data_IF_621321031905
#
_entry.id   IF_621321031905
#
_cell.length_a   1.000
_cell.length_b   1.000
_cell.length_c   1.000
_cell.angle_alpha   90.00
_cell.angle_beta   90.00
_cell.angle_gamma   90.00
#
_symmetry.space_group_name_H-M   'P 1'
#
loop_
_entity.id
_entity.type
_entity.pdbx_description
1 polymer ?
#
# COMPACT_ATOMS: atom_id res chain seq x y z
N UNK A 1 33.04 -0.75 -6.19
CA UNK A 1 33.75 -0.97 -7.68
C UNK A 1 33.81 -2.46 -7.89
N UNK A 2 32.22 -2.54 -8.49
CA UNK A 2 31.36 -3.93 -9.20
C UNK A 2 30.86 -4.80 -7.77
N UNK A 3 29.40 -4.39 -8.80
CA UNK A 3 28.22 -4.68 -7.87
C UNK A 3 26.58 -4.32 -8.90
N UNK A 4 27.09 -3.74 -9.78
CA UNK A 4 25.85 -3.51 -10.76
C UNK A 4 25.62 -4.51 -12.19
N UNK A 5 25.67 -5.81 -11.63
CA UNK A 5 25.67 -6.15 -12.95
C UNK A 5 24.26 -7.94 -12.51
N UNK A 6 24.00 -7.92 -11.83
CA UNK A 6 23.18 -8.89 -11.30
C UNK A 6 21.67 -8.85 -11.44
N UNK A 7 21.21 -7.34 -11.47
CA UNK A 7 19.53 -7.25 -11.52
C UNK A 7 18.80 -7.46 -13.34
N UNK A 8 19.67 -7.49 -14.54
CA UNK A 8 19.10 -7.64 -15.80
C UNK A 8 18.80 -9.09 -15.39
N UNK A 9 19.80 -9.95 -15.32
CA UNK A 9 19.70 -11.73 -15.64
C UNK A 9 18.90 -12.37 -14.53
N UNK A 10 18.38 -11.47 -13.12
CA UNK A 10 17.25 -12.08 -12.61
C UNK A 10 15.82 -11.60 -13.09
N UNK A 11 15.40 -10.94 -13.87
CA UNK A 11 14.48 -10.60 -14.35
C UNK A 11 14.07 -11.21 -16.13
N UNK A 12 15.20 -12.15 -16.31
CA UNK A 12 14.67 -12.94 -17.55
C UNK A 12 14.27 -14.33 -16.65
N UNK A 13 14.44 -14.72 -15.79
CA UNK A 13 14.29 -16.26 -15.09
C UNK A 13 12.52 -16.31 -14.81
N UNK A 14 12.05 -15.14 -14.63
CA UNK A 14 10.86 -15.31 -13.83
C UNK A 14 9.26 -15.38 -14.66
N UNK A 15 9.59 -15.78 -16.03
CA UNK A 15 8.59 -15.58 -17.33
C UNK A 15 7.64 -17.43 -16.91
N UNK A 16 7.63 -17.96 -15.86
CA UNK A 16 6.65 -19.01 -16.04
C UNK A 16 5.63 -19.13 -15.03
N UNK A 17 5.11 -17.79 -13.87
CA UNK A 17 3.71 -17.86 -13.21
C UNK A 17 2.37 -17.92 -14.39
N UNK A 18 2.35 -19.31 -14.86
CA UNK A 18 0.68 -19.38 -15.65
C UNK A 18 -0.21 -19.33 -14.43
N UNK A 19 -0.23 -17.94 -14.16
CA UNK A 19 -1.66 -17.44 -13.44
C UNK A 19 -2.72 -17.65 -14.45
N UNK A 20 -3.15 -18.64 -14.47
CA UNK A 20 -4.87 -18.67 -14.96
C UNK A 20 -5.85 -18.14 -14.05
N UNK A 21 -6.64 -16.91 -14.29
CA UNK A 21 -7.48 -16.26 -13.68
C UNK A 21 -9.10 -17.07 -14.19
N UNK A 22 -9.32 -18.26 -13.13
CA UNK A 22 -10.63 -18.31 -13.79
C UNK A 22 -12.07 -17.57 -13.42
N UNK A 23 -12.14 -17.05 -14.21
CA UNK A 23 -13.43 -15.98 -14.27
C UNK A 23 -14.91 -16.56 -13.70
N UNK A 24 -15.32 -16.78 -13.07
CA UNK A 24 -16.84 -16.78 -12.83
C UNK A 24 -17.85 -16.43 -13.74
N UNK A 25 -18.24 -17.30 -14.21
CA UNK A 25 -19.23 -16.29 -15.37
C UNK A 25 -20.65 -15.77 -14.89
N UNK A 26 -20.94 -14.08 -14.84
CA UNK A 26 -21.61 -13.15 -13.80
C UNK A 26 -22.99 -13.26 -15.04
N UNK A 27 -23.96 -13.48 -13.91
CA UNK A 27 -25.17 -13.46 -14.75
C UNK A 27 -25.82 -11.64 -14.77
N UNK A 28 -25.96 -10.97 -16.01
CA UNK A 28 -26.09 -9.46 -15.78
C UNK A 28 -27.45 -9.59 -14.92
N UNK A 29 -27.20 -8.98 -13.94
CA UNK A 29 -28.99 -7.85 -13.64
C UNK A 29 -28.14 -6.76 -12.36
N UNK A 30 -28.38 -5.34 -13.06
CA UNK A 30 -28.17 -4.01 -12.38
C UNK A 30 -27.07 -3.69 -12.18
N UNK A 31 -26.57 -2.51 -11.98
CA UNK A 31 -25.34 -1.85 -11.92
C UNK A 31 -24.41 -2.24 -10.41
N UNK A 32 -24.02 -3.56 -10.77
CA UNK A 32 -23.24 -3.82 -9.35
C UNK A 32 -21.80 -3.43 -9.92
N UNK A 33 -20.86 -3.28 -9.16
CA UNK A 33 -19.44 -2.84 -9.04
C UNK A 33 -18.71 -4.21 -9.68
N UNK A 34 -17.83 -4.71 -10.47
CA UNK A 34 -17.51 -5.73 -10.95
C UNK A 34 -16.45 -6.01 -9.65
N UNK A 35 -16.61 -7.20 -9.42
CA UNK A 35 -15.59 -8.01 -8.31
C UNK A 35 -15.57 -8.98 -8.39
N UNK A 36 -13.70 -9.51 -8.51
CA UNK A 36 -13.59 -10.65 -9.33
C UNK A 36 -12.09 -10.53 -7.84
N UNK A 37 -12.19 -12.20 -7.57
CA UNK A 37 -11.46 -12.79 -6.60
C UNK A 37 -10.33 -13.60 -7.01
N UNK A 38 -8.85 -13.78 -6.77
CA UNK A 38 -7.80 -14.65 -7.11
C UNK A 38 -7.27 -15.25 -5.67
N UNK A 39 -6.35 -16.40 -5.54
CA UNK A 39 -5.46 -16.73 -4.54
C UNK A 39 -4.37 -16.94 -5.37
N UNK A 40 -3.32 -17.35 -4.80
CA UNK A 40 -2.02 -17.90 -5.38
C UNK A 40 -1.15 -18.46 -4.30
N UNK A 41 -0.57 -19.60 -4.80
CA UNK A 41 0.56 -19.55 -3.62
C UNK A 41 1.91 -18.37 -3.66
N UNK A 42 2.41 -17.88 -2.51
CA UNK A 42 3.01 -17.01 -2.66
C UNK A 42 4.62 -17.65 -2.41
N UNK A 43 5.66 -17.75 -3.36
CA UNK A 43 6.65 -18.26 -3.25
C UNK A 43 7.77 -17.50 -1.66
N UNK A 44 7.46 -15.84 -2.05
CA UNK A 44 8.26 -14.99 -1.23
C UNK A 44 7.58 -15.45 0.57
N UNK A 45 6.02 -15.63 0.56
CA UNK A 45 5.86 -15.89 1.90
C UNK A 45 5.34 -17.19 2.10
N UNK A 46 5.48 -18.65 1.64
CA UNK A 46 5.16 -19.56 2.12
C UNK A 46 3.90 -20.00 2.08
N UNK A 47 2.84 -19.13 1.79
CA UNK A 47 1.56 -19.22 1.90
C UNK A 47 0.39 -18.65 0.64
N UNK A 48 -0.64 -19.39 0.75
CA UNK A 48 -1.81 -18.88 -0.19
C UNK A 48 -2.24 -17.15 0.12
N UNK A 49 -2.14 -16.86 -0.87
CA UNK A 49 -2.71 -15.11 -0.65
C UNK A 49 -3.39 -14.66 -1.39
N UNK A 50 -4.55 -14.39 -1.17
CA UNK A 50 -5.84 -14.19 -1.93
C UNK A 50 -5.73 -12.48 -2.10
N UNK A 51 -6.19 -11.99 -3.35
CA UNK A 51 -6.63 -10.60 -3.43
C UNK A 51 -7.89 -10.64 -4.11
N UNK A 52 -8.88 -9.97 -3.67
CA UNK A 52 -10.03 -9.06 -4.73
C UNK A 52 -9.94 -7.90 -4.92
N UNK A 53 -9.95 -7.85 -6.62
CA UNK A 53 -10.26 -6.44 -7.50
C UNK A 53 -11.82 -6.17 -7.68
N UNK A 54 -11.81 -4.79 -7.86
CA UNK A 54 -13.03 -4.05 -8.09
C UNK A 54 -12.97 -2.89 -9.15
N UNK A 55 -14.00 -3.09 -9.73
CA UNK A 55 -14.27 -2.43 -10.84
C UNK A 55 -13.48 -2.94 -12.14
N UNK A 56 -13.53 -1.79 -13.15
CA UNK A 56 -13.48 -3.08 -14.78
C UNK A 56 -12.33 -1.91 -15.57
N UNK A 57 -12.08 -0.59 -14.90
CA UNK A 57 -11.01 0.34 -15.60
C UNK A 57 -10.72 1.39 -14.75
N UNK A 58 -9.83 2.20 -14.97
CA UNK A 58 -9.25 3.64 -14.20
C UNK A 58 -7.41 2.88 -13.98
N UNK A 59 -7.40 4.33 -12.89
CA UNK A 59 -6.32 4.35 -11.93
C UNK A 59 -6.31 2.85 -11.12
N UNK A 60 -5.12 2.38 -11.15
CA UNK A 60 -5.01 0.86 -10.20
C UNK A 60 -4.98 1.30 -8.37
N UNK A 61 -5.81 1.04 -7.59
CA UNK A 61 -5.65 1.24 -6.53
C UNK A 61 -5.41 0.55 -5.66
N UNK A 62 -3.93 -0.08 -4.89
CA UNK A 62 -3.81 -0.83 -4.12
C UNK A 62 -4.18 -0.88 -2.47
N UNK A 63 -4.85 -1.81 -2.20
CA UNK A 63 -5.33 -1.57 -0.45
C UNK A 63 -4.82 -2.29 0.24
N UNK A 64 -3.99 -1.96 1.25
CA UNK A 64 -3.10 -2.12 2.33
C UNK A 64 -4.16 -2.73 3.76
N UNK A 65 -4.80 -3.52 4.05
CA UNK A 65 -5.52 -3.75 5.12
C UNK A 65 -4.73 -3.59 6.56
N UNK A 66 -5.49 -3.13 7.48
CA UNK A 66 -5.51 -2.79 8.90
C UNK A 66 -4.75 -3.86 9.71
N UNK A 67 -4.64 -3.49 10.79
CA UNK A 67 -4.42 -4.54 11.96
C UNK A 67 -4.44 -5.71 12.08
N UNK A 68 -4.03 -6.95 11.55
CA UNK A 68 -4.75 -8.58 11.90
C UNK A 68 -5.68 -9.06 10.60
N UNK A 69 -5.84 -8.11 9.95
CA UNK A 69 -7.03 -8.07 9.16
C UNK A 69 -6.54 -8.44 7.82
N UNK A 70 -7.83 -8.88 6.75
CA UNK A 70 -7.98 -9.98 5.20
C UNK A 70 -8.24 -8.93 4.31
N UNK A 71 -7.76 -9.36 2.93
CA UNK A 71 -8.08 -8.91 1.96
C UNK A 71 -9.68 -8.36 1.61
N UNK A 72 -10.46 -8.63 2.56
CA UNK A 72 -11.97 -8.50 2.47
C UNK A 72 -12.88 -7.37 4.09
N UNK A 73 -11.91 -6.65 4.34
CA UNK A 73 -11.84 -6.15 5.49
C UNK A 73 -12.38 -4.98 4.83
N UNK A 74 -11.79 -4.09 3.75
CA UNK A 74 -12.48 -2.84 3.35
C UNK A 74 -13.85 -3.39 2.72
N UNK A 75 -14.55 -4.50 2.56
CA UNK A 75 -15.79 -4.60 1.78
C UNK A 75 -16.61 -5.11 3.13
N UNK A 76 -16.13 -5.65 3.92
CA UNK A 76 -16.98 -5.88 5.81
C UNK A 76 -17.25 -4.67 6.04
N UNK A 77 -16.37 -3.54 5.98
CA UNK A 77 -16.67 -2.29 6.94
C UNK A 77 -16.37 -1.04 5.89
N UNK A 78 -17.19 -1.32 4.72
CA UNK A 78 -17.91 -0.45 3.67
C UNK A 78 -16.93 0.76 3.57
N UNK A 79 -15.68 0.22 2.92
CA UNK A 79 -14.63 1.57 2.49
C UNK A 79 -14.98 1.56 1.04
N UNK A 80 -14.73 0.07 0.47
CA UNK A 80 -15.04 0.36 -0.57
C UNK A 80 -16.20 0.41 -1.36
N UNK A 81 -17.44 0.20 -0.59
CA UNK A 81 -18.46 0.95 -1.14
C UNK A 81 -18.33 2.97 -0.75
N UNK A 82 -17.64 3.45 0.00
CA UNK A 82 -17.16 4.65 0.24
C UNK A 82 -16.70 5.55 -1.17
N UNK A 83 -16.31 4.64 -1.87
CA UNK A 83 -15.26 4.43 -3.50
C UNK A 83 -16.05 4.22 -4.40
N UNK A 84 -17.30 3.51 -4.27
CA UNK A 84 -17.86 2.92 -5.59
C UNK A 84 -18.22 4.07 -6.36
N UNK A 85 -18.82 5.16 -6.31
CA UNK A 85 -18.55 6.17 -7.54
C UNK A 85 -17.79 6.42 -8.25
N UNK A 86 -16.03 6.81 -7.63
CA UNK A 86 -15.38 6.18 -8.55
C UNK A 86 -15.22 4.64 -9.32
N UNK A 87 -15.79 3.95 -8.64
CA UNK A 87 -14.85 2.28 -9.17
C UNK A 87 -16.05 2.27 -10.50
N UNK A 88 -17.15 2.93 -10.19
CA UNK A 88 -18.91 2.45 -11.27
C UNK A 88 -18.35 3.45 -12.76
N UNK A 89 -17.76 4.37 -11.98
CA UNK A 89 -17.23 5.45 -13.75
C UNK A 89 -15.85 5.45 -14.30
N UNK A 90 -15.36 4.12 -13.37
CA UNK A 90 -14.02 4.14 -14.15
C UNK A 90 -12.88 4.43 -13.88
N UNK A 91 -13.41 5.62 -12.85
CA UNK A 91 -12.00 6.38 -12.61
C UNK A 91 -11.22 5.48 -11.74
N UNK A 92 -11.22 4.87 -10.86
CA UNK A 92 -10.81 3.71 -9.88
C UNK A 92 -10.72 1.77 -10.02
N UNK A 93 -9.84 1.50 -10.21
CA UNK A 93 -9.89 0.06 -10.35
C UNK A 93 -9.28 -0.23 -8.94
N UNK A 94 -10.08 -1.02 -8.07
CA UNK A 94 -9.48 -1.04 -6.44
C UNK A 94 -8.74 -2.63 -6.37
N UNK A 95 -7.85 -2.66 -6.02
CA UNK A 95 -7.35 -4.22 -5.50
C UNK A 95 -7.06 -4.40 -3.88
N UNK A 96 -7.90 -4.86 -3.08
CA UNK A 96 -7.92 -5.37 -1.81
C UNK A 96 -6.79 -6.65 -1.26
N UNK A 97 -5.75 -6.68 -1.04
CA UNK A 97 -4.81 -7.69 -0.61
C UNK A 97 -4.58 -8.02 0.69
N UNK A 98 -4.53 -9.56 0.91
CA UNK A 98 -4.26 -10.00 2.42
C UNK A 98 -3.06 -9.57 2.78
N UNK A 99 -2.99 -9.52 4.19
CA UNK A 99 -1.65 -8.93 4.68
C UNK A 99 -1.53 -9.93 5.99
N UNK A 100 0.16 -10.12 6.23
CA UNK A 100 1.20 -11.17 6.85
C UNK A 100 1.14 -10.61 8.44
N UNK A 101 0.88 -9.36 8.74
CA UNK A 101 0.79 -8.69 9.63
C UNK A 101 0.53 -9.56 11.15
N UNK A 102 -0.61 -9.75 11.28
CA UNK A 102 -1.15 -11.26 12.44
C UNK A 102 0.09 -12.06 12.53
N UNK A 103 0.77 -12.85 11.58
CA UNK A 103 1.78 -13.25 11.62
C UNK A 103 2.89 -12.71 11.96
N UNK A 104 3.24 -11.64 11.61
CA UNK A 104 4.40 -10.92 11.74
C UNK A 104 4.54 -9.70 12.95
N UNK A 105 4.47 -8.22 12.45
CA UNK A 105 4.25 -7.30 13.55
C UNK A 105 3.74 -7.71 14.68
N UNK A 106 2.28 -8.20 14.63
CA UNK A 106 1.11 -8.68 15.49
C UNK A 106 1.68 -9.42 16.55
N UNK A 107 2.80 -10.53 15.96
CA UNK A 107 2.54 -11.67 16.73
C UNK A 107 3.61 -11.48 18.23
N UNK A 108 2.93 -11.68 19.09
CA UNK A 108 4.01 -11.52 20.32
C UNK A 108 4.83 -12.57 20.43
N UNK A 109 5.03 -14.01 20.16
CA UNK A 109 5.83 -14.98 20.05
C UNK A 109 7.02 -14.85 19.12
N UNK A 110 6.57 -14.37 18.09
CA UNK A 110 7.74 -14.22 16.94
C UNK A 110 8.25 -13.11 17.21
N UNK A 111 9.89 -14.16 16.99
CA UNK A 111 11.14 -13.08 17.67
C UNK A 111 11.47 -12.42 16.52
N UNK A 112 11.61 -10.76 17.11
CA UNK A 112 11.91 -9.73 16.47
C UNK A 112 12.41 -9.66 15.00
N UNK A 113 13.51 -10.45 15.09
CA UNK A 113 14.57 -10.50 13.51
C UNK A 113 13.46 -11.46 12.73
N UNK A 114 12.99 -12.02 12.80
CA UNK A 114 11.95 -13.24 11.89
C UNK A 114 10.51 -12.02 11.47
N UNK A 115 10.00 -11.15 12.73
CA UNK A 115 9.13 -9.96 12.10
C UNK A 115 9.83 -9.43 11.39
N UNK A 116 11.21 -8.75 11.24
CA UNK A 116 11.77 -8.06 10.17
C UNK A 116 12.16 -8.71 8.73
N UNK A 117 12.23 -9.98 9.06
CA UNK A 117 12.28 -10.52 7.84
C UNK A 117 11.21 -10.75 7.16
N UNK A 118 9.98 -11.13 7.69
CA UNK A 118 8.90 -11.16 6.98
C UNK A 118 8.56 -9.84 6.48
N UNK A 119 8.69 -8.54 7.15
CA UNK A 119 8.43 -7.42 5.95
C UNK A 119 9.30 -7.13 5.46
N UNK A 120 10.71 -7.67 5.03
CA UNK A 120 10.96 -7.59 4.03
C UNK A 120 10.43 -8.82 2.72
N UNK A 121 9.89 -10.00 3.11
CA UNK A 121 9.41 -10.84 2.49
C UNK A 121 8.31 -10.64 1.93
N UNK A 122 7.45 -9.89 2.92
CA UNK A 122 6.08 -8.78 1.96
C UNK A 122 6.30 -7.86 1.27
N UNK A 123 7.57 -7.43 1.14
CA UNK A 123 7.45 -6.08 0.52
C UNK A 123 8.19 -7.11 -1.03
N UNK A 124 8.74 -7.69 -0.86
CA UNK A 124 9.12 -8.97 -2.26
C UNK A 124 8.02 -9.22 -2.69
N UNK A 125 6.79 -9.35 -1.77
CA UNK A 125 5.33 -10.35 -2.12
C UNK A 125 4.78 -9.21 -3.58
N UNK A 126 4.78 -7.95 -2.72
CA UNK A 126 4.09 -6.65 -3.13
C UNK A 126 4.70 -6.51 -4.54
N UNK A 127 6.21 -6.26 -4.86
CA UNK A 127 6.70 -6.03 -6.23
C UNK A 127 6.67 -7.10 -7.35
N UNK A 128 6.83 -8.43 -6.78
CA UNK A 128 6.94 -9.95 -7.63
C UNK A 128 5.92 -9.92 -8.05
N UNK A 129 4.75 -10.00 -7.26
CA UNK A 129 3.62 -11.30 -7.16
C UNK A 129 2.40 -9.77 -7.52
N UNK A 130 2.04 -9.02 -6.72
CA UNK A 130 1.01 -8.29 -6.71
C UNK A 130 1.07 -7.39 -7.87
N UNK A 131 2.15 -6.75 -8.43
CA UNK A 131 2.09 -5.81 -9.14
C UNK A 131 1.99 -6.49 -10.33
N UNK A 132 2.75 -7.42 -10.36
CA UNK A 132 2.70 -8.08 -12.39
C UNK A 132 0.95 -8.30 -12.07
N UNK A 133 0.52 -8.94 -11.11
CA UNK A 133 -0.89 -9.56 -11.15
C UNK A 133 -1.77 -8.02 -12.10
N UNK A 134 -1.56 -7.08 -11.08
CA UNK A 134 -2.45 -5.71 -11.37
C UNK A 134 -2.39 -5.17 -12.90
N UNK A 135 -0.66 -5.29 -13.56
CA UNK A 135 -0.22 -5.06 -14.56
C UNK A 135 -0.56 -6.16 -15.55
N UNK A 136 -1.18 -7.47 -15.00
CA UNK A 136 -1.71 -8.00 -16.33
C UNK A 136 -3.38 -7.72 -16.48
N UNK A 137 -4.01 -7.82 -14.91
CA UNK A 137 -5.17 -7.69 -15.35
C UNK A 137 -5.59 -5.92 -15.64
N UNK A 138 -4.42 -5.27 -15.69
CA UNK A 138 -5.08 -3.73 -16.38
C UNK A 138 -4.83 -4.03 -17.96
N UNK A 139 -3.91 -4.72 -18.31
CA UNK A 139 -3.43 -4.59 -19.78
C UNK A 139 -2.94 -3.83 -19.75
N UNK A 140 -1.74 -3.58 -19.12
CA UNK A 140 -0.91 -1.89 -18.90
C UNK A 140 0.20 -2.51 -17.80
N UNK A 141 1.59 -2.73 -18.85
CA UNK A 141 2.74 -3.28 -18.14
C UNK A 141 3.45 -2.49 -17.67
N UNK A 142 3.49 -0.88 -17.65
CA UNK A 142 3.25 -0.03 -17.12
C UNK A 142 2.49 0.75 -16.21
N UNK A 143 1.48 -0.08 -15.42
CA UNK A 143 1.12 0.53 -14.85
C UNK A 143 1.45 0.78 -13.32
N UNK A 144 1.43 1.68 -12.71
CA UNK A 144 1.90 2.15 -11.48
C UNK A 144 0.89 2.50 -10.45
N UNK A 145 0.70 1.67 -9.66
CA UNK A 145 -0.63 1.78 -8.66
C UNK A 145 -0.51 2.59 -7.86
N UNK A 146 -1.59 3.21 -7.75
CA UNK A 146 -1.74 4.05 -6.40
C UNK A 146 -1.97 3.24 -4.61
N UNK A 147 -1.25 3.30 -4.11
CA UNK A 147 -1.61 3.09 -2.62
C UNK A 147 -1.74 3.17 -1.83
N UNK A 148 -2.97 2.38 -0.99
CA UNK A 148 -3.86 3.25 0.01
C UNK A 148 -4.05 2.44 1.28
N UNK A 149 -3.98 2.96 2.34
CA UNK A 149 -4.19 1.90 3.45
C UNK A 149 -4.87 2.85 4.89
N UNK A 150 -5.06 2.08 5.84
CA UNK A 150 -5.54 3.05 6.97
C UNK A 150 -4.48 2.21 7.86
N UNK A 151 -4.20 3.10 9.72
CA UNK A 151 -3.49 2.49 10.66
C UNK A 151 -2.47 1.96 10.09
N UNK A 152 -2.17 0.06 10.41
CA UNK A 152 -0.92 -0.30 9.96
C UNK A 152 -1.16 -0.65 8.58
N UNK A 153 -2.64 -0.24 8.07
CA UNK A 153 -2.32 -0.50 6.38
C UNK A 153 -1.70 0.93 5.85
N UNK A 154 -1.78 2.02 6.42
CA UNK A 154 -1.21 2.94 6.27
C UNK A 154 0.31 3.15 5.93
N UNK A 155 0.70 2.70 7.24
CA UNK A 155 2.46 2.26 7.64
C UNK A 155 2.62 1.12 5.78
N UNK A 156 1.95 0.23 5.79
CA UNK A 156 2.39 -0.68 4.86
C UNK A 156 2.36 -0.27 3.16
N UNK A 157 1.08 0.39 2.93
CA UNK A 157 1.21 1.52 1.84
C UNK A 157 2.45 2.77 1.35
N UNK A 158 2.49 3.36 2.38
CA UNK A 158 3.92 4.46 2.57
C UNK A 158 5.02 3.22 2.22
N UNK A 159 5.36 2.58 2.80
CA UNK A 159 6.64 1.47 3.18
C UNK A 159 6.99 1.02 1.54
N UNK A 160 5.41 0.65 0.73
CA UNK A 160 5.93 -0.10 -1.00
C UNK A 160 6.15 1.45 -1.52
N UNK A 161 5.24 2.31 -1.04
CA UNK A 161 5.33 3.49 -1.94
C UNK A 161 6.75 3.93 -2.01
N UNK A 162 7.46 4.55 -0.66
CA UNK A 162 8.61 5.13 -0.69
C UNK A 162 10.00 4.70 -0.79
N UNK A 163 9.56 3.45 -0.51
CA UNK A 163 10.90 2.23 -1.19
C UNK A 163 11.16 1.72 -2.77
N UNK A 164 9.36 2.23 -3.18
CA UNK A 164 9.50 1.91 -4.59
C UNK A 164 8.88 3.20 -5.43
N UNK A 165 9.54 4.29 -5.86
CA UNK A 165 8.12 5.30 -6.34
C UNK A 165 8.31 4.85 -7.68
N UNK A 166 9.16 4.57 -8.44
CA UNK A 166 9.49 4.09 -9.51
C UNK A 166 8.28 2.98 -10.02
N UNK A 167 8.26 2.15 -9.54
CA UNK A 167 6.92 1.35 -9.29
C UNK A 167 5.37 1.59 -9.16
N UNK A 168 4.95 2.61 -8.36
CA UNK A 168 3.75 3.19 -7.67
C UNK A 168 3.78 4.61 -8.23
N UNK A 169 2.54 5.04 -8.13
CA UNK A 169 2.14 6.25 -8.70
C UNK A 169 2.02 7.53 -7.12
N UNK A 170 1.60 7.32 -6.27
CA UNK A 170 1.76 7.89 -5.05
C UNK A 170 0.87 6.86 -3.81
N UNK A 171 0.89 7.27 -2.92
CA UNK A 171 -0.08 7.03 -1.51
C UNK A 171 -0.85 7.97 -0.90
N UNK A 172 -2.11 7.60 -0.47
CA UNK A 172 -3.11 7.73 0.45
C UNK A 172 -3.10 6.92 1.57
N UNK A 173 -2.47 7.67 2.46
CA UNK A 173 -1.94 6.73 4.34
C UNK A 173 -3.01 7.69 4.77
N UNK A 174 -4.22 7.01 5.84
CA UNK A 174 -5.06 7.59 6.41
C UNK A 174 -4.49 6.45 8.25
N UNK A 175 -3.71 7.62 9.10
CA UNK A 175 -4.27 7.38 10.51
C UNK A 175 -2.97 6.43 10.66
N UNK A 176 -2.02 6.91 10.01
CA UNK A 176 -0.74 5.59 9.89
C UNK A 176 0.50 6.33 11.06
N UNK A 177 0.97 5.13 11.34
CA UNK A 177 2.38 5.13 11.82
C UNK A 177 3.38 4.45 11.08
N UNK A 178 4.22 5.80 10.97
CA UNK A 178 5.85 4.85 10.18
C UNK A 178 7.14 4.96 10.57
N UNK A 179 7.02 4.24 11.57
CA UNK A 179 7.95 3.96 12.39
C UNK A 179 7.68 2.38 13.10
N UNK A 180 8.28 1.39 12.68
CA UNK A 180 8.18 0.10 13.55
C UNK A 180 8.58 -0.45 14.39
N UNK A 181 9.97 0.18 14.87
CA UNK A 181 10.61 -0.10 15.73
C UNK A 181 9.78 -0.60 17.37
N UNK A 182 9.00 -0.15 17.73
CA UNK A 182 7.91 -0.66 19.05
C UNK A 182 7.12 -1.55 18.86
N UNK A 183 7.14 -2.23 17.74
CA UNK A 183 6.67 -3.67 17.48
C UNK A 183 7.77 -4.76 17.18
N UNK A 184 9.34 -4.20 17.41
CA UNK A 184 10.27 -5.01 16.92
C UNK A 184 11.25 -4.85 18.21
N UNK A 185 10.66 -4.39 19.49
CA UNK A 185 11.27 -4.79 20.75
C UNK A 185 12.71 -4.38 20.83
N UNK A 186 12.90 -3.48 20.49
CA UNK A 186 14.69 -2.62 20.02
C UNK A 186 15.74 -3.74 19.08
N UNK A 187 15.09 -4.53 18.65
CA UNK A 187 15.73 -5.50 17.82
C UNK A 187 15.78 -4.54 16.32
N UNK A 188 17.35 -4.56 15.58
CA UNK A 188 17.75 -3.73 14.62
C UNK A 188 18.91 -4.39 13.63
N UNK A 189 18.12 -4.04 12.38
CA UNK A 189 19.08 -5.16 11.40
C UNK A 189 18.57 -3.72 10.26
N UNK A 190 19.64 -4.42 8.63
CA UNK A 190 19.32 -4.17 7.48
C UNK A 190 17.55 -4.20 7.23
N UNK A 191 17.13 -5.63 7.77
CA UNK A 191 15.41 -5.58 7.58
C UNK A 191 14.53 -4.31 8.22
N UNK A 192 14.83 -4.07 9.15
CA UNK A 192 14.32 -2.81 9.70
C UNK A 192 14.32 -1.68 9.33
N UNK A 193 15.50 -1.45 9.22
CA UNK A 193 16.17 -0.17 8.28
C UNK A 193 15.39 -0.10 7.18
N UNK A 194 15.36 -0.98 5.86
CA UNK A 194 14.98 -0.62 4.85
C UNK A 194 13.23 -0.66 5.09
N UNK A 195 12.48 -1.34 6.09
CA UNK A 195 11.40 -1.35 6.40
C UNK A 195 10.99 -0.10 7.50
N UNK A 196 11.91 0.33 7.31
CA UNK A 196 11.28 2.08 8.15
C UNK A 196 11.13 3.68 7.03
N UNK A 197 10.27 3.75 7.02
CA UNK A 197 10.30 5.11 6.62
C UNK A 197 10.83 6.27 7.43
N UNK A 198 10.71 6.12 8.98
CA UNK A 198 10.95 7.15 9.75
C UNK A 198 12.75 7.53 9.90
N UNK A 199 13.40 5.75 9.25
CA UNK A 199 14.93 5.37 9.16
C UNK A 199 15.61 5.75 7.72
N UNK A 200 15.23 5.46 6.93
CA UNK A 200 15.54 5.01 5.52
C UNK A 200 15.56 6.48 4.78
N UNK A 201 13.97 7.36 5.01
CA UNK A 201 13.58 8.32 4.42
C UNK A 201 14.60 9.48 4.62
N UNK A 202 15.23 10.03 6.07
CA UNK A 202 16.09 11.09 6.10
C UNK A 202 17.55 10.83 5.45
N UNK A 203 17.74 9.31 5.45
CA UNK A 203 19.39 9.13 4.85
C UNK A 203 19.06 8.85 3.50
N UNK A 204 17.84 9.38 2.55
CA UNK A 204 18.08 9.28 1.08
C UNK A 204 18.48 10.52 0.39
N UNK A 205 19.40 9.58 -0.28
CA UNK A 205 20.17 10.76 -1.23
C UNK A 205 20.60 9.91 -2.40
N UNK A 206 19.89 9.06 -3.21
CA UNK A 206 20.02 8.66 -4.13
C UNK A 206 19.08 9.39 -5.24
N UNK A 207 20.15 9.95 -5.88
CA UNK A 207 19.54 11.32 -7.12
C UNK A 207 18.12 10.79 -7.66
N UNK A 208 18.17 9.47 -8.24
CA UNK A 208 17.29 8.89 -9.06
C UNK A 208 15.92 8.74 -8.20
N UNK A 209 15.88 7.92 -7.29
CA UNK A 209 14.46 8.23 -6.17
C UNK A 209 14.14 9.46 -5.83
N UNK A 210 15.12 10.11 -5.10
CA UNK A 210 14.59 11.89 -4.84
C UNK A 210 13.75 12.48 -6.00
N UNK A 211 14.73 12.36 -7.56
CA UNK A 211 14.04 13.04 -8.42
C UNK A 211 12.33 12.85 -8.83
N UNK A 212 12.19 11.60 -8.67
CA UNK A 212 11.00 10.79 -8.69
C UNK A 212 9.95 10.93 -7.57
N UNK A 213 10.28 11.00 -6.66
CA UNK A 213 9.45 11.98 -5.59
C UNK A 213 9.38 12.79 -5.07
N UNK A 214 10.12 13.70 -5.50
CA UNK A 214 9.81 15.20 -6.07
C UNK A 214 9.27 15.80 -6.77
N UNK A 215 9.12 14.89 -8.19
CA UNK A 215 8.00 15.16 -8.96
C UNK A 215 6.63 14.75 -8.53
N UNK A 216 6.38 14.14 -7.60
CA UNK A 216 4.89 13.60 -7.33
C UNK A 216 4.20 14.40 -7.19
N UNK A 217 2.64 13.86 -7.10
CA UNK A 217 1.73 14.62 -7.11
C UNK A 217 0.50 13.82 -6.19
N UNK A 218 0.58 13.18 -5.97
CA UNK A 218 -0.29 12.43 -5.14
C UNK A 218 0.36 11.90 -4.35
N UNK A 219 1.39 12.21 -2.72
CA UNK A 219 1.23 11.91 -1.61
C UNK A 219 0.28 12.38 -0.81
N UNK A 220 -0.86 11.59 -0.41
CA UNK A 220 -1.20 12.30 1.03
C UNK A 220 -1.17 11.60 2.22
N UNK A 221 -1.27 12.22 3.54
CA UNK A 221 -0.69 11.94 4.89
C UNK A 221 -2.46 12.55 5.39
N UNK A 222 -2.97 11.37 5.94
CA UNK A 222 -3.91 12.05 6.79
C UNK A 222 -4.54 11.26 7.95
N UNK A 223 -4.53 12.27 9.20
CA UNK A 223 -5.12 11.72 10.26
C UNK A 223 -5.88 12.50 10.86
N UNK A 224 -7.05 12.06 11.66
CA UNK A 224 -7.75 12.97 13.20
C UNK A 224 -6.86 13.47 13.83
N UNK A 225 -7.23 14.29 14.48
CA UNK A 225 -6.79 14.29 16.61
C UNK A 225 -7.63 14.21 17.55
N UNK A 226 -8.83 13.40 17.04
CA UNK A 226 -10.01 13.00 18.18
C UNK A 226 -9.32 11.53 18.97
N UNK A 227 -10.24 10.51 19.37
CA UNK A 227 -9.46 8.90 20.38
C UNK A 227 -8.93 8.43 19.20
N UNK A 228 -7.84 7.92 20.01
CA UNK A 228 -6.83 6.78 19.23
C UNK A 228 -6.29 7.53 18.21
N UNK A 229 -6.20 8.26 17.21
CA UNK A 229 -5.17 9.20 16.78
C UNK A 229 -3.94 9.69 16.99
N UNK A 230 -2.92 9.40 16.68
CA UNK A 230 -1.40 9.95 16.63
C UNK A 230 -1.14 11.03 15.57
N UNK A 231 -1.30 11.63 15.33
CA UNK A 231 -1.33 12.95 14.41
C UNK A 231 0.10 13.29 14.81
N UNK A 232 0.90 13.47 15.34
CA UNK A 232 1.90 13.53 15.81
C UNK A 232 3.36 12.56 14.65
N UNK A 233 2.69 11.40 14.45
CA UNK A 233 3.39 10.30 13.50
C UNK A 233 3.15 11.15 12.31
N UNK A 234 2.17 11.71 12.33
CA UNK A 234 1.47 12.13 10.51
C UNK A 234 2.54 12.91 10.14
N UNK A 235 3.02 14.05 11.40
CA UNK A 235 3.43 15.35 11.32
C UNK A 235 5.14 14.60 11.14
N UNK A 236 5.59 13.78 11.94
CA UNK A 236 7.24 13.18 11.94
C UNK A 236 7.07 12.94 10.26
N UNK A 237 6.68 12.54 9.52
CA UNK A 237 6.33 11.91 8.28
C UNK A 237 6.81 12.96 7.70
N UNK A 238 5.76 13.97 7.60
CA UNK A 238 5.48 14.94 6.59
C UNK A 238 6.84 16.09 7.23
N UNK A 239 7.48 16.19 8.41
CA UNK A 239 8.12 16.47 8.27
C UNK A 239 9.38 16.18 7.65
N UNK A 240 9.99 14.81 7.44
CA UNK A 240 10.91 14.08 7.03
C UNK A 240 10.51 14.37 5.43
N UNK A 241 9.91 14.49 4.76
CA UNK A 241 9.56 14.53 3.21
C UNK A 241 9.81 16.18 3.13
N UNK A 242 9.36 16.65 3.81
CA UNK A 242 9.54 18.69 3.93
C UNK A 242 10.96 18.27 3.90
N UNK A 243 11.81 18.30 4.82
CA UNK A 243 13.01 18.13 4.56
C UNK A 243 14.18 17.87 3.36
N UNK A 244 13.18 16.57 2.82
CA UNK A 244 14.24 16.43 1.36
C UNK A 244 13.87 16.88 0.14
N UNK A 245 12.58 17.99 0.32
CA UNK A 245 12.01 18.98 -0.55
C UNK A 245 11.10 17.87 -1.17
N UNK A 246 9.95 16.95 -0.83
CA UNK A 246 9.37 16.29 -1.51
C UNK A 246 7.64 16.19 -1.06
N UNK A 247 7.16 17.30 -2.12
CA UNK A 247 5.79 17.52 -2.42
C UNK A 247 5.13 16.49 -1.31
N UNK A 248 4.00 16.97 -1.05
CA UNK A 248 3.03 16.36 -0.29
C UNK A 248 1.88 16.88 0.39
N UNK A 249 0.79 16.13 0.59
CA UNK A 249 -0.02 16.62 1.53
C UNK A 249 -0.40 16.35 2.88
N UNK A 250 -0.33 17.16 4.06
CA UNK A 250 -0.57 17.05 5.47
C UNK A 250 -1.64 17.29 5.39
N UNK A 251 -3.05 16.53 5.93
CA UNK A 251 -4.19 17.16 6.16
C UNK A 251 -4.58 16.20 7.62
N UNK A 252 -4.79 17.00 8.63
CA UNK A 252 -5.38 17.11 9.87
C UNK A 252 -6.64 17.39 10.09
N UNK A 253 -7.78 16.68 10.17
CA UNK A 253 -9.11 16.57 10.64
C UNK A 253 -9.28 16.72 11.82
N UNK A 254 -10.49 17.57 12.40
CA UNK A 254 -10.25 17.78 13.85
C UNK A 254 -10.37 16.96 14.92
N UNK A 255 -10.51 17.55 16.09
CA UNK A 255 -10.25 16.79 17.20
C UNK A 255 -11.81 15.95 17.44
N UNK A 256 -12.77 15.81 16.99
CA UNK A 256 -13.73 14.81 16.25
C UNK A 256 -14.00 13.59 15.62
N UNK A 257 -12.45 13.72 15.55
CA UNK A 257 -12.20 12.26 14.16
C UNK A 257 -11.34 11.91 14.70
N UNK A 258 -11.86 10.32 14.88
CA UNK A 258 -11.32 9.43 15.62
C UNK A 258 -10.78 8.48 14.77
N UNK A 259 -9.78 7.50 15.51
CA UNK A 259 -9.05 6.55 14.51
C UNK A 259 -10.30 5.01 14.46
N UNK A 260 -10.95 5.42 13.44
CA UNK A 260 -12.11 4.82 12.91
C UNK A 260 -12.76 5.01 11.57
N UNK A 261 -13.55 3.73 10.85
CA UNK A 261 -13.78 3.39 9.95
C UNK A 261 -14.77 4.96 9.32
N UNK A 262 -15.49 5.40 10.49
CA UNK A 262 -16.36 6.52 9.74
C UNK A 262 -15.68 7.53 9.01
N UNK A 263 -14.60 7.83 9.62
CA UNK A 263 -13.85 9.13 9.32
C UNK A 263 -13.05 8.55 8.17
N UNK A 264 -12.48 7.36 7.85
CA UNK A 264 -11.76 6.71 6.49
C UNK A 264 -12.55 6.84 5.70
N UNK A 265 -13.64 6.26 5.53
CA UNK A 265 -14.66 6.14 4.32
C UNK A 265 -15.12 7.58 4.04
N UNK A 266 -14.56 8.92 4.58
CA UNK A 266 -14.55 10.20 4.06
C UNK A 266 -13.45 10.55 3.54
N UNK A 267 -12.12 10.30 4.22
CA UNK A 267 -10.56 10.72 3.81
C UNK A 267 -10.19 10.20 2.48
N UNK A 268 -10.67 8.57 1.81
CA UNK A 268 -10.60 7.99 0.80
C UNK A 268 -10.75 8.75 -0.53
N UNK A 269 -12.34 8.88 -0.43
CA UNK A 269 -12.94 9.42 -1.60
C UNK A 269 -12.44 10.98 -1.37
N UNK A 270 -12.53 11.49 -0.40
CA UNK A 270 -11.55 12.87 -1.00
C UNK A 270 -10.63 12.98 -1.16
N UNK A 271 -9.13 12.44 -1.25
CA UNK A 271 -8.07 12.03 -1.79
C UNK A 271 -8.10 11.67 -3.23
N UNK A 272 -8.84 10.85 -3.40
CA UNK A 272 -9.44 10.13 -5.11
C UNK A 272 -9.99 11.43 -6.03
N UNK A 273 -10.89 12.45 -5.08
CA UNK A 273 -11.05 13.40 -5.82
C UNK A 273 -10.02 14.37 -6.43
N UNK A 274 -9.42 14.36 -5.36
CA UNK A 274 -8.01 15.27 -5.51
C UNK A 274 -6.91 14.85 -6.54
N UNK A 275 -6.67 13.61 -6.58
CA UNK A 275 -6.33 12.38 -7.38
C UNK A 275 -6.60 12.67 -8.86
N UNK A 276 -7.80 12.11 -9.10
CA UNK A 276 -8.81 12.04 -10.38
C UNK A 276 -8.77 13.63 -11.09
N UNK A 277 -8.93 14.88 -10.42
CA UNK A 277 -9.56 16.15 -11.37
C UNK A 277 -8.60 16.85 -11.32
N UNK A 278 -6.91 16.56 -10.77
CA UNK A 278 -5.79 17.37 -10.17
C UNK A 278 -6.11 18.45 -9.40
N UNK A 279 -5.28 19.12 -8.77
CA UNK A 279 -5.73 20.36 -7.80
C UNK A 279 -5.78 21.55 -8.51
#
# INVERSE_FOLDING_TARGET
LRSNCHLSEYLRATNHLNIEFNYPCFTKEGSLMERRTTAWFSPNLNIEMPLVAYGHAGQPLLMFPTAAADYLEYERFHLVDSIRPHIERGLIRAYSINSVNRYSLLNEQMPPHLKAELLTRFDRYIVDEVLPIIRQDTGNSDARPLTTGASLGAFLAANSYFKHPDLFRGVIAMSGSYDVRSYLQNFYDDNVYFNNPADYLPNLNDDYYLQILRGADSIFIMSGQGAYEAPERSRALSDILHSKGIPHTLDLWGQDVNHDWPWWRKMLPYCLDKVVHGN
#
